data_IF_508676738982
#
_entry.id   IF_508676738982
#
_cell.length_a   1.000
_cell.length_b   1.000
_cell.length_c   1.000
_cell.angle_alpha   90.00
_cell.angle_beta   90.00
_cell.angle_gamma   90.00
#
_symmetry.space_group_name_H-M   'P 1'
#
loop_
_entity.id
_entity.type
_entity.pdbx_description
1 polymer ?
#
# COMPACT_ATOMS: atom_id res chain seq x y z
N UNK A 1 27.90 -53.46 10.08
CA UNK A 1 28.07 -52.11 11.04
C UNK A 1 28.68 -50.63 10.51
N UNK A 2 29.51 -51.06 8.92
CA UNK A 2 29.81 -49.70 8.71
C UNK A 2 28.68 -48.56 7.68
N UNK A 3 27.47 -49.68 7.40
CA UNK A 3 26.70 -48.31 7.02
C UNK A 3 25.59 -47.61 7.92
N UNK A 4 25.80 -48.25 9.39
CA UNK A 4 25.05 -47.63 10.51
C UNK A 4 25.67 -46.55 10.68
N UNK A 5 26.93 -46.70 10.58
CA UNK A 5 28.06 -45.29 11.17
C UNK A 5 27.78 -44.27 10.09
N UNK A 6 27.68 -44.55 8.96
CA UNK A 6 27.43 -43.49 7.51
C UNK A 6 25.74 -42.73 8.08
N UNK A 7 25.14 -43.92 8.47
CA UNK A 7 23.71 -42.82 9.04
C UNK A 7 23.62 -42.01 9.84
N UNK A 8 24.66 -42.44 10.75
CA UNK A 8 24.53 -41.79 12.26
C UNK A 8 25.38 -40.56 11.59
N UNK A 9 26.36 -40.73 11.45
CA UNK A 9 27.15 -38.95 10.81
C UNK A 9 26.61 -38.54 10.43
N UNK A 10 25.64 -38.80 9.05
CA UNK A 10 24.51 -37.99 8.41
C UNK A 10 23.40 -37.30 8.91
N UNK A 11 22.67 -37.82 10.32
CA UNK A 11 21.97 -37.64 11.33
C UNK A 11 22.53 -36.74 12.06
N UNK A 12 23.72 -36.94 12.31
CA UNK A 12 24.59 -36.08 13.49
C UNK A 12 24.84 -34.43 12.58
N UNK A 13 25.71 -34.68 11.68
CA UNK A 13 25.58 -33.58 10.68
C UNK A 13 24.76 -32.43 10.45
N UNK A 14 23.34 -33.53 9.79
CA UNK A 14 22.37 -32.54 9.84
C UNK A 14 21.39 -31.67 11.38
N UNK A 15 21.71 -32.90 12.83
CA UNK A 15 21.65 -31.98 14.00
C UNK A 15 22.38 -30.53 14.55
N UNK A 16 24.07 -30.66 13.83
CA UNK A 16 24.70 -29.87 14.09
C UNK A 16 24.40 -28.91 13.06
N UNK A 17 23.68 -29.04 12.05
CA UNK A 17 23.34 -27.54 11.32
C UNK A 17 22.28 -26.88 11.45
N UNK A 18 21.41 -27.41 12.53
CA UNK A 18 20.18 -26.92 13.40
C UNK A 18 20.74 -25.94 14.15
N UNK A 19 20.90 -24.44 13.73
CA UNK A 19 20.83 -23.43 14.79
C UNK A 19 19.70 -23.93 15.33
N UNK A 20 19.49 -24.06 16.12
CA UNK A 20 17.88 -23.87 17.13
C UNK A 20 17.82 -22.27 17.36
N UNK A 21 17.39 -21.32 16.71
CA UNK A 21 17.04 -19.84 16.62
C UNK A 21 16.02 -20.39 17.93
N UNK A 22 16.19 -19.65 19.18
CA UNK A 22 14.97 -19.37 20.01
C UNK A 22 13.78 -18.73 19.51
N UNK A 23 12.28 -19.13 19.89
CA UNK A 23 11.48 -18.38 19.72
C UNK A 23 11.93 -16.99 19.47
N UNK A 24 11.26 -16.20 18.03
CA UNK A 24 10.90 -14.86 18.16
C UNK A 24 10.29 -14.18 18.96
N UNK A 25 10.83 -13.78 20.14
CA UNK A 25 10.50 -12.70 21.24
C UNK A 25 10.12 -11.62 20.68
N UNK A 26 8.92 -10.75 20.48
CA UNK A 26 9.06 -9.70 20.28
C UNK A 26 8.26 -9.65 19.10
N UNK A 27 7.10 -10.21 19.20
CA UNK A 27 6.03 -9.80 18.23
C UNK A 27 4.54 -8.88 18.83
N UNK A 28 3.89 -9.37 19.78
CA UNK A 28 2.73 -9.09 20.31
C UNK A 28 2.87 -9.34 21.77
N UNK A 29 2.49 -7.89 22.51
CA UNK A 29 2.03 -8.30 24.32
C UNK A 29 1.64 -9.27 24.56
N UNK A 30 1.84 -10.25 25.33
CA UNK A 30 1.30 -11.40 25.91
C UNK A 30 0.07 -11.18 26.83
N UNK A 31 -0.07 -10.01 27.09
CA UNK A 31 -1.12 -9.54 27.74
C UNK A 31 -2.46 -9.47 26.88
N UNK A 32 -2.03 -9.40 25.48
CA UNK A 32 -2.80 -9.13 24.97
C UNK A 32 -4.12 -10.39 24.30
N UNK A 33 -5.41 -10.39 24.83
CA UNK A 33 -5.92 -11.42 24.82
C UNK A 33 -7.30 -11.60 23.17
N UNK A 34 -6.45 -12.95 22.65
CA UNK A 34 -6.66 -12.96 20.99
C UNK A 34 -7.73 -13.98 21.13
N UNK A 35 -8.95 -13.40 20.11
CA UNK A 35 -10.37 -14.49 20.25
C UNK A 35 -9.79 -14.93 18.64
N UNK A 36 -10.70 -15.91 18.13
CA UNK A 36 -11.11 -16.74 16.91
C UNK A 36 -12.31 -16.93 16.54
N UNK A 37 -12.63 -16.45 15.37
CA UNK A 37 -13.25 -16.59 14.37
C UNK A 37 -13.51 -17.50 13.54
N UNK A 38 -13.80 -18.53 13.24
CA UNK A 38 -13.89 -19.79 12.18
C UNK A 38 -14.73 -19.65 10.91
N UNK A 39 -14.50 -20.46 9.72
CA UNK A 39 -15.31 -20.46 9.17
C UNK A 39 -14.65 -21.86 8.23
N UNK A 40 -15.63 -22.04 7.33
CA UNK A 40 -15.14 -22.77 6.06
C UNK A 40 -13.83 -22.14 4.63
N UNK A 41 -13.64 -20.93 5.48
CA UNK A 41 -12.97 -19.88 4.57
C UNK A 41 -11.46 -19.97 5.14
N UNK A 42 -11.33 -20.51 6.71
CA UNK A 42 -10.65 -20.51 7.35
C UNK A 42 -10.80 -19.61 8.66
N UNK A 43 -10.15 -18.69 9.18
CA UNK A 43 -9.97 -18.17 10.71
C UNK A 43 -9.49 -16.86 10.77
N UNK A 44 -10.39 -16.16 10.95
CA UNK A 44 -9.65 -14.28 11.77
C UNK A 44 -9.41 -14.39 13.43
N UNK A 45 -8.27 -14.15 13.53
CA UNK A 45 -7.55 -14.43 14.77
C UNK A 45 -7.45 -12.64 15.73
N UNK A 46 -8.34 -12.31 16.15
CA UNK A 46 -8.25 -10.85 16.62
C UNK A 46 -8.42 -10.50 18.48
N UNK A 47 -7.77 -9.43 18.71
CA UNK A 47 -7.71 -8.86 20.26
C UNK A 47 -9.31 -8.80 20.37
N UNK A 48 -9.41 -9.02 21.72
CA UNK A 48 -10.50 -8.69 22.31
C UNK A 48 -11.05 -7.31 21.89
N UNK A 49 -12.13 -7.25 21.58
CA UNK A 49 -12.67 -5.51 21.24
C UNK A 49 -12.93 -5.41 19.88
N UNK A 50 -12.45 -6.34 18.86
CA UNK A 50 -12.40 -6.11 17.32
C UNK A 50 -13.45 -7.10 17.00
N UNK A 51 -14.21 -7.34 17.81
CA UNK A 51 -15.64 -8.87 17.66
C UNK A 51 -16.50 -7.83 16.28
N UNK A 52 -16.85 -6.48 16.40
CA UNK A 52 -17.30 -6.39 15.41
C UNK A 52 -16.57 -6.29 13.98
N UNK A 53 -15.64 -5.86 13.93
CA UNK A 53 -14.89 -5.72 12.79
C UNK A 53 -14.33 -6.85 11.99
N UNK A 54 -14.30 -8.27 13.17
CA UNK A 54 -13.97 -9.86 12.72
C UNK A 54 -15.24 -10.37 11.75
N UNK A 55 -16.67 -9.90 12.62
CA UNK A 55 -17.77 -10.47 12.13
C UNK A 55 -17.79 -9.56 11.03
N UNK A 56 -17.62 -8.33 10.70
CA UNK A 56 -17.99 -7.47 9.29
C UNK A 56 -16.95 -8.22 8.12
N UNK A 57 -15.82 -8.51 8.52
CA UNK A 57 -14.94 -9.12 7.28
C UNK A 57 -14.90 -10.20 7.10
N UNK A 58 -15.61 -11.48 8.20
CA UNK A 58 -15.97 -12.73 7.55
C UNK A 58 -17.51 -12.69 6.65
N UNK A 59 -18.45 -11.89 6.92
CA UNK A 59 -19.50 -11.66 6.01
C UNK A 59 -18.94 -10.45 4.42
N UNK A 60 -18.42 -10.00 4.29
CA UNK A 60 -18.03 -9.32 3.60
C UNK A 60 -17.12 -10.26 2.71
N UNK A 61 -15.96 -11.35 3.04
CA UNK A 61 -15.11 -12.01 2.57
C UNK A 61 -16.89 -13.12 1.90
N UNK A 62 -17.43 -13.52 2.20
CA UNK A 62 -18.47 -14.53 2.22
C UNK A 62 -19.61 -13.96 1.23
N UNK A 63 -19.77 -12.78 1.34
CA UNK A 63 -20.48 -12.07 0.06
C UNK A 63 -19.33 -11.94 -0.89
N UNK A 64 -18.14 -11.63 -1.49
CA UNK A 64 -17.55 -11.68 -1.94
C UNK A 64 -17.19 -12.43 -2.84
N UNK A 65 -17.04 -13.65 -1.70
CA UNK A 65 -16.96 -15.03 -2.92
C UNK A 65 -18.54 -15.33 -3.35
N UNK A 66 -19.45 -15.40 -2.45
CA UNK A 66 -20.90 -15.40 -3.36
C UNK A 66 -21.21 -14.92 -4.43
N UNK A 67 -20.47 -13.63 -4.63
CA UNK A 67 -20.76 -12.42 -6.04
C UNK A 67 -19.99 -12.87 -7.04
N UNK A 68 -18.71 -13.19 -6.62
CA UNK A 68 -17.40 -13.65 -7.42
C UNK A 68 -18.10 -14.97 -8.46
N UNK A 69 -18.75 -15.45 -7.70
CA UNK A 69 -18.92 -17.47 -8.02
C UNK A 69 -19.50 -17.61 -9.50
N UNK A 70 -19.76 -16.26 -9.84
CA UNK A 70 -20.07 -15.54 -11.69
C UNK A 70 -19.07 -15.35 -12.49
N UNK A 71 -17.61 -14.87 -11.85
CA UNK A 71 -16.48 -14.73 -12.16
C UNK A 71 -15.99 -15.54 -12.51
N UNK A 72 -15.03 -15.95 -13.68
CA UNK A 72 -14.34 -16.64 -14.37
C UNK A 72 -13.32 -16.79 -13.44
N UNK A 73 -12.89 -15.86 -12.70
CA UNK A 73 -11.62 -15.92 -12.17
C UNK A 73 -11.87 -16.56 -10.78
N UNK A 74 -12.75 -16.84 -10.33
CA UNK A 74 -12.89 -17.66 -9.12
C UNK A 74 -12.55 -19.13 -8.72
N UNK A 75 -12.09 -19.55 -7.55
CA UNK A 75 -11.92 -20.65 -7.33
C UNK A 75 -12.29 -20.61 -5.87
N UNK A 76 -12.77 -21.40 -4.64
CA UNK A 76 -12.72 -21.28 -3.30
C UNK A 76 -11.60 -21.63 -2.92
N UNK A 77 -11.14 -19.52 -1.97
CA UNK A 77 -10.01 -20.12 -1.34
C UNK A 77 -9.53 -21.19 -0.48
N UNK A 78 -8.38 -21.79 -0.54
CA UNK A 78 -7.51 -22.90 0.25
C UNK A 78 -7.91 -22.01 1.50
N UNK A 79 -8.19 -21.95 2.89
CA UNK A 79 -8.75 -21.56 3.95
C UNK A 79 -7.37 -20.42 4.24
N UNK A 80 -7.42 -19.65 4.83
CA UNK A 80 -6.31 -18.78 5.26
C UNK A 80 -6.58 -18.33 6.57
N UNK A 81 -5.43 -17.64 7.65
CA UNK A 81 -5.56 -17.32 8.65
C UNK A 81 -5.01 -15.28 8.63
N UNK A 82 -6.66 -14.88 8.84
CA UNK A 82 -6.31 -13.33 8.70
C UNK A 82 -6.16 -12.80 9.97
N UNK A 83 -5.14 -11.77 10.71
CA UNK A 83 -4.67 -11.43 11.60
C UNK A 83 -5.06 -10.23 12.09
N UNK A 84 -5.78 -9.65 12.79
CA UNK A 84 -6.09 -8.06 13.11
C UNK A 84 -5.04 -7.45 14.20
N UNK A 85 -4.55 -6.77 13.61
CA UNK A 85 -3.36 -6.28 14.30
C UNK A 85 -4.24 -4.64 14.94
N UNK A 86 -4.50 -3.92 16.14
CA UNK A 86 -4.67 -3.50 16.49
C UNK A 86 -3.58 -2.36 17.11
N UNK A 87 -2.35 -2.85 18.15
CA UNK A 87 -1.76 -2.21 18.10
C UNK A 87 -0.43 -1.23 17.87
N UNK A 88 -0.37 -1.29 16.33
CA UNK A 88 0.18 -0.04 15.30
C UNK A 88 -0.57 0.76 15.20
N UNK A 89 0.24 1.52 14.77
CA UNK A 89 0.13 3.11 14.06
C UNK A 89 0.05 3.23 12.57
N UNK A 90 1.02 2.37 11.78
CA UNK A 90 1.30 2.47 10.64
C UNK A 90 0.25 2.19 9.93
N UNK A 91 -0.96 2.18 9.12
CA UNK A 91 -2.06 2.05 7.94
C UNK A 91 -1.05 0.65 7.67
N UNK A 92 -1.36 -0.58 7.28
CA UNK A 92 -0.66 -1.12 6.07
C UNK A 92 -1.70 -2.60 6.48
N UNK A 93 -1.41 -3.43 5.38
CA UNK A 93 -2.14 -4.86 5.18
C UNK A 93 -1.20 -5.63 4.19
N UNK A 94 -1.38 -7.14 4.47
CA UNK A 94 -0.24 -7.58 3.55
C UNK A 94 -0.81 -9.13 3.43
N UNK A 95 -0.77 -9.80 2.38
CA UNK A 95 -0.85 -11.47 2.46
C UNK A 95 0.07 -12.05 2.15
N UNK A 96 0.89 -12.91 3.02
CA UNK A 96 2.32 -13.86 3.00
C UNK A 96 1.63 -15.55 2.09
N UNK A 97 2.31 -16.45 1.93
CA UNK A 97 2.20 -17.55 1.34
C UNK A 97 2.73 -18.50 2.74
N UNK A 98 3.72 -18.30 3.33
CA UNK A 98 4.18 -18.95 3.62
C UNK A 98 4.61 -17.99 5.58
N UNK A 99 3.84 -18.41 6.21
CA UNK A 99 2.47 -19.07 6.20
C UNK A 99 1.05 -18.62 5.40
N UNK A 100 0.23 -19.28 5.00
CA UNK A 100 -0.93 -18.76 4.41
C UNK A 100 -1.41 -17.93 5.62
N UNK A 101 -1.46 -16.78 5.23
CA UNK A 101 -2.05 -15.83 6.33
C UNK A 101 -2.45 -14.15 5.28
N UNK A 102 -3.37 -13.71 6.13
CA UNK A 102 -3.24 -11.93 5.95
C UNK A 102 -3.11 -10.98 6.91
N UNK A 103 -2.59 -10.21 7.31
CA UNK A 103 -2.26 -9.68 8.35
C UNK A 103 -2.55 -8.16 7.90
N UNK A 104 -3.85 -7.27 9.02
CA UNK A 104 -4.75 -6.46 8.62
C UNK A 104 -4.55 -5.50 9.95
N UNK A 105 -3.72 -4.40 9.73
CA UNK A 105 -3.40 -3.05 11.00
C UNK A 105 -4.60 -2.24 10.98
N UNK A 106 -5.32 -2.32 12.11
CA UNK A 106 -6.38 -2.18 11.99
C UNK A 106 -6.70 -0.24 12.18
N UNK A 107 -5.51 0.28 12.57
CA UNK A 107 -5.57 1.90 11.93
C UNK A 107 -5.38 1.98 10.93
N UNK A 108 -6.76 3.02 11.12
CA UNK A 108 -6.85 3.61 9.89
C UNK A 108 -5.56 4.64 9.33
N UNK A 109 -5.97 4.78 7.62
CA UNK A 109 -5.00 6.05 7.54
C UNK A 109 -6.03 7.27 7.74
N UNK A 110 -5.13 8.34 7.99
CA UNK A 110 -5.95 9.66 8.42
C UNK A 110 -6.04 10.54 7.66
N UNK A 111 -5.74 9.96 5.80
CA UNK A 111 -6.08 11.31 4.90
C UNK A 111 -6.87 10.39 4.18
N UNK A 112 -8.51 10.88 3.98
CA UNK A 112 -9.31 10.18 3.78
C UNK A 112 -9.73 10.13 2.24
N UNK A 113 -8.48 11.43 1.39
CA UNK A 113 -8.38 11.21 -0.37
C UNK A 113 -7.38 10.30 -0.65
N UNK A 114 -6.66 9.82 -0.01
CA UNK A 114 -6.22 8.63 -1.23
C UNK A 114 -6.72 7.37 -1.08
N UNK A 115 -7.45 7.09 0.31
CA UNK A 115 -8.16 5.94 -0.07
C UNK A 115 -9.79 5.53 -0.10
N UNK A 116 -10.22 7.10 -0.54
CA UNK A 116 -11.58 7.55 -0.21
C UNK A 116 -11.83 7.24 1.68
N UNK A 117 -13.35 7.66 1.78
CA UNK A 117 -13.88 7.51 2.82
C UNK A 117 -14.72 6.61 3.27
N UNK A 118 -14.03 5.32 2.99
CA UNK A 118 -14.84 4.13 3.56
C UNK A 118 -14.26 3.38 4.58
N UNK A 119 -15.20 2.53 5.47
CA UNK A 119 -14.77 1.98 6.50
C UNK A 119 -13.89 0.97 6.22
N UNK A 120 -12.76 1.34 7.44
CA UNK A 120 -11.06 0.93 7.06
C UNK A 120 -10.81 -0.76 6.82
N UNK A 121 -11.70 -1.12 7.45
CA UNK A 121 -12.03 -2.62 7.85
C UNK A 121 -12.37 -3.13 6.52
N UNK A 122 -13.67 -2.22 5.81
CA UNK A 122 -13.94 -2.88 4.59
C UNK A 122 -12.73 -2.96 3.40
N UNK A 123 -12.14 -1.45 3.33
CA UNK A 123 -11.37 -1.06 2.14
C UNK A 123 -9.83 -2.37 2.64
N UNK A 124 -9.61 -2.63 3.87
CA UNK A 124 -8.53 -3.22 3.78
C UNK A 124 -9.27 -5.03 3.31
N UNK A 125 -10.42 -5.72 3.65
CA UNK A 125 -10.47 -6.63 3.22
C UNK A 125 -11.08 -7.06 1.73
N UNK A 126 -11.55 -6.02 1.30
CA UNK A 126 -12.06 -6.21 -0.09
C UNK A 126 -10.48 -5.86 -1.12
N UNK A 127 -9.60 -5.44 -0.82
CA UNK A 127 -8.14 -5.49 -1.22
C UNK A 127 -7.56 -7.01 -1.00
N UNK A 128 -7.44 -6.91 0.25
CA UNK A 128 -6.66 -8.38 0.32
C UNK A 128 -7.04 -9.44 0.44
N UNK A 129 -8.71 -9.67 0.16
CA UNK A 129 -9.13 -10.78 -0.07
C UNK A 129 -8.86 -11.14 -1.84
N UNK A 130 -8.35 -10.10 -2.11
CA UNK A 130 -8.73 -10.26 -3.55
C UNK A 130 -6.76 -10.82 -4.03
N UNK A 131 -5.92 -10.85 -3.03
CA UNK A 131 -4.56 -11.44 -3.29
C UNK A 131 -4.65 -12.86 -2.70
N UNK A 132 -5.51 -12.75 -1.44
CA UNK A 132 -6.22 -14.35 -1.74
C UNK A 132 -6.90 -15.30 -2.89
N UNK A 133 -7.50 -14.46 -3.61
CA UNK A 133 -8.54 -15.55 -4.50
C UNK A 133 -7.38 -15.61 -5.66
N UNK A 134 -6.10 -14.40 -6.11
CA UNK A 134 -5.37 -14.50 -7.15
C UNK A 134 -4.33 -15.72 -6.83
N UNK A 135 -3.97 -15.78 -5.51
CA UNK A 135 -3.00 -17.25 -5.06
C UNK A 135 -3.64 -18.05 -5.02
N UNK A 136 -4.76 -18.38 -4.86
CA UNK A 136 -5.67 -19.34 -4.67
C UNK A 136 -5.84 -19.97 -6.51
N UNK A 137 -5.66 -19.53 -7.10
CA UNK A 137 -5.86 -19.15 -8.51
C UNK A 137 -4.98 -19.82 -9.16
N UNK A 138 -3.67 -18.72 -8.81
CA UNK A 138 -2.53 -19.04 -9.29
C UNK A 138 -1.48 -20.18 -9.15
N UNK A 139 -2.00 -21.09 -8.57
CA UNK A 139 -1.27 -22.40 -8.21
C UNK A 139 -2.06 -23.63 -9.48
N UNK A 140 -1.24 -23.42 -10.65
CA UNK A 140 -1.80 -24.09 -11.27
C UNK A 140 -0.32 -24.12 -12.26
N UNK A 141 -0.39 -25.64 -13.28
CA UNK A 141 0.35 -25.67 -14.22
C UNK A 141 1.83 -25.96 -13.64
N UNK A 142 3.13 -25.41 -14.39
CA UNK A 142 4.17 -25.27 -13.63
C UNK A 142 4.21 -24.68 -12.47
N UNK A 143 3.54 -23.69 -11.92
CA UNK A 143 3.51 -22.85 -10.54
C UNK A 143 3.33 -23.85 -9.46
N UNK A 144 2.15 -25.21 -9.86
CA UNK A 144 1.68 -26.04 -8.82
C UNK A 144 3.22 -26.59 -8.93
N UNK A 145 4.05 -26.79 -9.53
CA UNK A 145 5.27 -28.28 -9.33
C UNK A 145 6.18 -27.24 -8.71
N UNK A 146 6.44 -26.21 -8.94
CA UNK A 146 7.52 -25.37 -7.70
C UNK A 146 6.41 -25.32 -6.73
N UNK A 147 5.66 -25.20 -6.83
CA UNK A 147 4.66 -25.46 -5.11
C UNK A 147 5.06 -26.93 -4.64
N UNK A 148 4.69 -28.02 -5.18
CA UNK A 148 4.78 -29.14 -4.61
C UNK A 148 6.28 -29.15 -4.04
N UNK A 149 7.47 -28.93 -5.39
CA UNK A 149 9.04 -29.02 -4.91
C UNK A 149 9.23 -27.93 -3.54
N UNK A 150 9.04 -26.88 -3.53
CA UNK A 150 9.84 -25.95 -2.72
C UNK A 150 8.53 -25.29 -1.83
N UNK A 151 7.17 -25.77 -1.97
CA UNK A 151 6.01 -25.41 -0.78
C UNK A 151 5.51 -24.05 -1.18
N UNK A 152 4.93 -23.23 -0.34
CA UNK A 152 4.54 -21.97 -0.59
C UNK A 152 5.57 -21.12 -1.09
N UNK A 153 6.64 -20.71 -0.58
CA UNK A 153 7.71 -20.03 -1.53
C UNK A 153 8.12 -20.18 -2.73
N UNK A 154 7.99 -21.73 -2.92
CA UNK A 154 8.04 -21.98 -4.38
C UNK A 154 6.87 -21.71 -5.55
N UNK A 155 5.57 -21.39 -4.90
CA UNK A 155 4.25 -20.31 -5.54
C UNK A 155 4.66 -19.49 -5.64
N UNK A 156 5.42 -18.65 -4.46
CA UNK A 156 5.37 -17.68 -4.72
C UNK A 156 6.65 -16.82 -5.16
N UNK A 157 7.59 -17.97 -5.93
CA UNK A 157 8.28 -17.63 -6.48
C UNK A 157 7.91 -17.59 -8.06
N UNK A 158 7.52 -18.62 -8.42
CA UNK A 158 6.80 -19.02 -9.68
C UNK A 158 5.97 -18.13 -9.74
N UNK A 159 4.93 -17.50 -9.03
CA UNK A 159 3.93 -16.70 -9.62
C UNK A 159 4.23 -15.13 -9.46
N UNK A 160 5.73 -14.61 -8.53
CA UNK A 160 6.59 -13.55 -9.07
C UNK A 160 7.32 -13.64 -10.37
N UNK A 161 7.80 -14.28 -11.45
CA UNK A 161 8.47 -14.46 -12.08
C UNK A 161 7.23 -14.43 -13.33
N UNK A 162 6.29 -14.75 -13.23
CA UNK A 162 4.95 -14.82 -14.29
C UNK A 162 3.68 -13.69 -14.14
N UNK A 163 3.92 -13.64 -13.34
CA UNK A 163 2.69 -12.04 -13.18
C UNK A 163 3.29 -10.98 -12.59
N UNK A 164 3.52 -9.91 -13.18
CA UNK A 164 3.79 -8.84 -12.87
C UNK A 164 3.00 -8.03 -11.68
N UNK A 165 3.59 -7.71 -10.68
CA UNK A 165 3.26 -6.56 -9.50
C UNK A 165 2.26 -5.68 -9.74
N UNK A 166 1.87 -4.79 -10.64
CA UNK A 166 1.28 -4.28 -11.48
C UNK A 166 -0.36 -4.77 -11.32
N UNK A 167 -0.01 -6.02 -11.73
CA UNK A 167 -1.29 -6.87 -12.10
C UNK A 167 -1.71 -7.12 -10.68
N UNK A 168 -1.30 -7.98 -10.21
CA UNK A 168 -1.70 -7.77 -8.94
C UNK A 168 -2.24 -7.38 -7.86
N UNK A 169 -1.91 -5.60 -7.74
CA UNK A 169 -2.33 -4.52 -7.47
C UNK A 169 -3.42 -4.24 -7.98
N UNK A 170 -3.41 -3.95 -9.49
CA UNK A 170 -4.22 -3.01 -10.20
C UNK A 170 -5.49 -4.38 -10.22
N UNK A 171 -5.49 -5.74 -10.08
CA UNK A 171 -6.49 -6.21 -10.42
C UNK A 171 -6.91 -6.41 -8.64
N UNK A 172 -6.25 -5.98 -7.65
CA UNK A 172 -7.06 -5.54 -6.31
C UNK A 172 -7.50 -4.26 -6.11
N UNK A 173 -6.77 -3.16 -7.16
CA UNK A 173 -7.82 -1.62 -7.10
C UNK A 173 -9.05 -2.10 -7.67
N UNK A 174 -9.00 -3.09 -8.62
CA UNK A 174 -9.99 -2.89 -9.82
C UNK A 174 -11.27 -3.70 -8.59
N UNK A 175 -11.16 -4.86 -7.53
CA UNK A 175 -11.79 -5.16 -7.10
C UNK A 175 -12.37 -4.17 -6.40
N UNK A 176 -11.60 -3.40 -5.47
CA UNK A 176 -12.17 -2.07 -4.35
C UNK A 176 -13.22 -1.36 -4.95
N UNK A 177 -12.82 -1.18 -6.58
CA UNK A 177 -13.53 0.12 -7.17
C UNK A 177 -14.90 -0.83 -7.38
N UNK A 178 -15.04 -2.23 -8.10
CA UNK A 178 -16.11 -2.93 -8.05
C UNK A 178 -17.01 -2.86 -7.51
N UNK A 179 -16.59 -3.24 -6.12
CA UNK A 179 -17.72 -3.48 -4.98
C UNK A 179 -17.52 -2.78 -4.02
N UNK A 180 -16.82 -1.66 -4.17
CA UNK A 180 -17.52 -0.05 -3.41
C UNK A 180 -17.55 1.12 -3.67
N UNK A 181 -17.95 2.03 -3.04
CA UNK A 181 -18.54 3.16 -3.87
C UNK A 181 -17.70 4.07 -3.98
N UNK A 182 -16.28 4.04 -2.96
CA UNK A 182 -15.23 5.01 -3.85
C UNK A 182 -13.79 4.06 -3.04
N UNK A 183 -13.89 3.33 -4.07
CA UNK A 183 -12.48 2.22 -4.20
C UNK A 183 -11.70 3.26 -4.79
N UNK A 184 -10.61 3.15 -4.96
CA UNK A 184 -9.22 3.85 -5.83
C UNK A 184 -9.45 4.78 -7.13
N UNK A 185 -9.98 3.52 -7.86
CA UNK A 185 -10.23 3.92 -9.44
C UNK A 185 -11.50 4.87 -9.75
N UNK A 186 -12.13 5.10 -8.63
CA UNK A 186 -13.38 6.07 -8.66
C UNK A 186 -12.89 7.59 -7.56
N UNK A 187 -11.58 7.43 -7.30
CA UNK A 187 -11.14 8.61 -6.56
C UNK A 187 -10.11 9.88 -7.47
N UNK A 188 -10.31 11.05 -7.69
CA UNK A 188 -9.96 11.73 -8.57
C UNK A 188 -8.64 11.81 -8.51
N UNK A 189 -8.07 11.78 -7.07
CA UNK A 189 -6.45 11.82 -6.81
C UNK A 189 -5.88 10.46 -6.86
N UNK A 190 -6.13 9.58 -7.46
CA UNK A 190 -5.68 8.51 -7.50
C UNK A 190 -4.72 8.35 -9.14
N UNK A 191 -5.16 9.50 -10.05
CA UNK A 191 -4.68 9.64 -11.13
C UNK A 191 -3.86 11.02 -11.44
N UNK A 192 -3.33 11.38 -10.56
CA UNK A 192 -2.86 12.68 -10.09
C UNK A 192 -1.03 12.33 -10.75
N UNK A 193 -0.52 11.38 -10.62
CA UNK A 193 0.86 11.36 -10.79
C UNK A 193 0.72 10.97 -12.71
N UNK A 194 -0.35 9.95 -13.34
CA UNK A 194 0.02 9.81 -14.21
C UNK A 194 -0.83 11.34 -15.19
N UNK A 195 -1.53 11.69 -14.81
CA UNK A 195 -2.52 12.90 -15.45
C UNK A 195 -1.12 13.96 -15.59
N UNK A 196 -0.09 13.95 -14.52
CA UNK A 196 0.39 14.91 -14.64
C UNK A 196 1.77 14.45 -15.45
N UNK A 197 2.48 12.95 -15.58
CA UNK A 197 3.04 12.82 -16.35
C UNK A 197 2.43 12.96 -17.80
N UNK A 198 1.65 12.81 -18.67
CA UNK A 198 0.76 13.37 -19.66
C UNK A 198 0.48 14.76 -20.00
N UNK A 199 0.06 15.47 -19.22
CA UNK A 199 0.47 17.29 -19.22
C UNK A 199 1.58 17.68 -19.17
N UNK A 200 2.76 16.77 -18.90
CA UNK A 200 4.13 17.10 -18.80
C UNK A 200 4.32 17.42 -19.86
N UNK A 201 4.18 16.64 -21.23
CA UNK A 201 4.32 16.26 -22.16
C UNK A 201 5.83 15.67 -22.85
N UNK A 202 6.35 15.04 -21.62
CA UNK A 202 7.57 14.51 -21.61
C UNK A 202 7.52 12.83 -22.30
N UNK A 203 8.26 12.39 -23.30
CA UNK A 203 8.31 11.41 -23.31
C UNK A 203 8.73 10.44 -22.15
N UNK A 204 8.16 9.62 -21.53
CA UNK A 204 8.91 8.67 -20.79
C UNK A 204 8.83 6.90 -20.65
N UNK A 205 9.96 6.24 -21.27
CA UNK A 205 10.22 4.88 -21.30
C UNK A 205 9.03 4.05 -20.18
N UNK A 206 8.69 3.01 -21.09
CA UNK A 206 8.10 2.40 -20.62
C UNK A 206 8.77 1.44 -19.08
N UNK A 207 9.61 1.06 -18.91
CA UNK A 207 10.36 0.54 -18.02
C UNK A 207 10.23 1.88 -16.84
N UNK A 208 10.35 3.15 -16.85
CA UNK A 208 10.10 4.40 -16.01
C UNK A 208 8.36 4.16 -15.21
N UNK A 209 7.50 4.63 -16.44
CA UNK A 209 5.84 3.89 -16.24
C UNK A 209 5.96 3.12 -15.47
N UNK A 210 6.57 2.03 -15.28
CA UNK A 210 6.09 0.34 -14.92
C UNK A 210 6.69 0.61 -13.52
N UNK A 211 7.98 0.94 -13.07
CA UNK A 211 8.51 1.18 -12.15
C UNK A 211 8.73 2.53 -11.48
N UNK A 212 8.10 3.55 -11.80
CA UNK A 212 8.43 4.26 -10.81
C UNK A 212 10.02 5.24 -11.01
N UNK A 213 9.70 6.18 -10.55
CA UNK A 213 11.09 7.27 -10.28
C UNK A 213 11.57 7.67 -8.85
N UNK A 214 12.78 8.18 -8.84
CA UNK A 214 12.81 8.59 -7.54
C UNK A 214 13.66 9.83 -8.05
N UNK A 215 13.38 10.31 -9.28
CA UNK A 215 13.91 11.45 -9.78
C UNK A 215 12.51 12.43 -10.66
N UNK A 216 11.68 11.58 -10.89
CA UNK A 216 10.19 11.85 -11.52
C UNK A 216 8.88 11.79 -11.25
N UNK A 217 8.28 12.16 -11.77
CA UNK A 217 6.93 12.38 -10.79
C UNK A 217 5.99 11.57 -11.61
N UNK A 218 5.68 9.85 -11.21
CA UNK A 218 5.32 9.21 -12.32
C UNK A 218 4.31 8.11 -11.34
N UNK A 219 3.60 7.43 -12.29
CA UNK A 219 2.43 6.80 -11.65
C UNK A 219 3.53 5.22 -10.61
N UNK A 220 2.64 4.99 -9.55
CA UNK A 220 3.29 3.60 -8.74
C UNK A 220 2.83 2.65 -9.92
N UNK A 221 2.80 1.31 -9.39
CA UNK A 221 2.36 0.34 -9.60
C UNK A 221 0.36 -0.17 -9.30
N UNK A 222 -0.29 0.57 -8.32
CA UNK A 222 -1.47 0.75 -8.31
C UNK A 222 -2.12 1.56 -9.48
N UNK A 223 -1.57 3.07 -9.67
CA UNK A 223 -1.72 3.23 -10.91
C UNK A 223 -2.35 2.82 -11.75
N UNK A 224 -1.05 2.24 -12.50
CA UNK A 224 -0.61 1.80 -13.80
C UNK A 224 -1.45 0.63 -13.45
N UNK A 225 -1.18 -0.18 -12.87
CA UNK A 225 -1.68 -1.55 -12.51
C UNK A 225 -3.66 -1.87 -12.55
N UNK A 226 -4.54 -0.83 -12.41
CA UNK A 226 -5.48 -0.77 -12.45
C UNK A 226 -5.47 0.17 -13.48
N UNK A 227 -4.89 1.33 -14.34
CA UNK A 227 -5.29 1.57 -15.95
C UNK A 227 -5.10 0.35 -16.81
N UNK A 228 -4.61 -0.69 -16.61
CA UNK A 228 -4.26 -1.74 -17.40
C UNK A 228 -5.67 -2.66 -16.90
N UNK A 229 -5.63 -3.01 -16.14
CA UNK A 229 -6.56 -4.19 -15.73
C UNK A 229 -7.92 -3.67 -16.01
N UNK A 230 -8.60 -2.69 -15.65
CA UNK A 230 -9.94 -1.81 -15.78
C UNK A 230 -10.10 -2.31 -17.63
N UNK A 231 -8.94 -1.40 -17.99
CA UNK A 231 -9.06 -1.28 -19.56
C UNK A 231 -9.34 -2.76 -20.32
N UNK A 232 -8.29 -3.55 -19.88
CA UNK A 232 -8.53 -5.09 -20.19
C UNK A 232 -10.28 -5.71 -19.94
N UNK A 233 -10.78 -5.90 -18.97
CA UNK A 233 -12.11 -5.80 -18.48
C UNK A 233 -13.17 -5.12 -19.71
N UNK A 234 -12.69 -3.79 -19.50
CA UNK A 234 -13.76 -2.87 -20.37
C UNK A 234 -13.62 -3.44 -22.29
N UNK A 235 -12.28 -3.60 -22.59
CA UNK A 235 -12.49 -3.61 -24.14
C UNK A 235 -12.34 -5.64 -24.59
N UNK A 236 -11.93 -6.27 -23.53
CA UNK A 236 -11.84 -7.42 -23.93
C UNK A 236 -13.04 -8.63 -23.20
N UNK A 237 -13.70 -7.95 -22.17
CA UNK A 237 -14.48 -8.65 -21.39
C UNK A 237 -14.10 -9.19 -20.33
N UNK A 238 -15.11 -9.75 -19.42
CA UNK A 238 -14.84 -10.44 -18.31
C UNK A 238 -14.25 -11.81 -17.77
N UNK A 239 -13.95 -12.68 -19.27
CA UNK A 239 -13.38 -13.44 -19.46
C UNK A 239 -11.64 -13.08 -19.55
N UNK A 240 -11.08 -12.23 -20.07
CA UNK A 240 -9.86 -11.51 -20.88
C UNK A 240 -8.61 -12.17 -19.72
N UNK A 241 -9.21 -11.36 -18.33
CA UNK A 241 -7.80 -11.98 -17.53
C UNK A 241 -7.49 -13.52 -16.70
N UNK A 242 -8.96 -13.82 -16.60
CA UNK A 242 -8.74 -15.23 -16.54
C UNK A 242 -7.75 -16.28 -17.49
N UNK A 243 -8.15 -15.94 -19.06
CA UNK A 243 -7.09 -16.35 -20.09
C UNK A 243 -6.00 -16.03 -19.87
N UNK A 244 -5.27 -14.87 -19.27
CA UNK A 244 -4.25 -14.44 -20.04
C UNK A 244 -3.14 -14.71 -18.18
N UNK A 245 -3.88 -14.77 -17.22
CA UNK A 245 -3.19 -15.15 -16.01
C UNK A 245 -3.34 -17.05 -16.05
N UNK A 246 -4.34 -17.59 -16.27
CA UNK A 246 -3.77 -18.80 -16.53
C UNK A 246 -3.24 -19.36 -18.05
N UNK A 247 -2.49 -18.94 -18.45
CA UNK A 247 -2.09 -18.59 -19.60
C UNK A 247 -0.11 -18.70 -19.25
N UNK A 248 -0.20 -17.63 -18.21
CA UNK A 248 0.79 -16.79 -17.74
C UNK A 248 1.37 -18.27 -16.84
N UNK A 249 0.50 -18.78 -15.61
CA UNK A 249 0.81 -19.25 -14.62
C UNK A 249 1.27 -20.72 -15.13
N UNK A 250 0.73 -20.73 -16.34
CA UNK A 250 1.18 -22.38 -17.02
C UNK A 250 2.31 -22.32 -17.95
N UNK A 251 2.81 -20.91 -17.55
CA UNK A 251 4.42 -20.68 -18.73
C UNK A 251 4.17 -20.75 -19.73
N UNK A 252 2.66 -20.50 -20.58
CA UNK A 252 2.65 -20.92 -21.70
C UNK A 252 3.68 -19.47 -22.61
N UNK A 253 4.68 -20.10 -23.11
CA UNK A 253 5.41 -19.45 -24.22
C UNK A 253 6.92 -19.04 -23.01
N UNK A 254 7.18 -19.89 -22.09
CA UNK A 254 8.21 -20.15 -21.12
C UNK A 254 9.12 -18.55 -21.16
N UNK A 255 9.00 -17.57 -21.57
CA UNK A 255 10.04 -16.24 -21.20
C UNK A 255 8.88 -15.47 -21.71
N UNK A 256 8.52 -14.30 -21.09
CA UNK A 256 7.15 -13.50 -20.94
C UNK A 256 5.89 -13.88 -21.08
N UNK A 257 5.58 -15.11 -20.24
CA UNK A 257 4.63 -15.72 -20.42
C UNK A 257 3.18 -14.84 -20.21
N UNK A 258 2.92 -13.59 -19.71
CA UNK A 258 2.39 -12.98 -18.78
C UNK A 258 1.86 -12.17 -20.14
N UNK A 259 3.22 -11.22 -21.04
CA UNK A 259 3.27 -10.29 -22.42
C UNK A 259 2.41 -11.18 -23.20
N UNK A 260 2.73 -12.60 -23.43
CA UNK A 260 2.46 -13.34 -24.73
C UNK A 260 1.09 -14.00 -24.38
N UNK A 261 0.64 -14.16 -23.15
CA UNK A 261 -0.71 -13.88 -23.03
C UNK A 261 -1.82 -13.31 -23.50
N UNK A 262 -1.13 -11.90 -23.10
CA UNK A 262 -2.06 -10.58 -23.10
C UNK A 262 -1.91 -10.50 -25.11
N UNK A 263 -1.25 -10.87 -25.70
CA UNK A 263 -0.75 -11.26 -27.12
C UNK A 263 -1.85 -11.61 -27.44
N UNK A 264 -2.12 -13.22 -27.24
CA UNK A 264 -2.91 -14.05 -27.64
C UNK A 264 -4.00 -13.92 -26.96
N UNK A 265 -4.63 -13.20 -26.11
CA UNK A 265 -5.97 -13.37 -26.10
C UNK A 265 -6.71 -11.43 -26.17
N UNK A 266 -5.90 -10.47 -26.14
CA UNK A 266 -6.21 -9.35 -27.40
C UNK A 266 -6.20 -9.24 -28.73
N UNK A 267 -5.52 -10.36 -29.29
CA UNK A 267 -5.01 -10.11 -30.60
C UNK A 267 -4.35 -8.79 -31.27
N UNK A 268 -3.74 -8.37 -30.38
CA UNK A 268 -2.57 -7.10 -30.59
C UNK A 268 -1.14 -7.31 -29.50
N UNK A 269 -0.25 -6.48 -30.14
CA UNK A 269 1.24 -6.69 -29.11
C UNK A 269 1.01 -6.56 -27.87
N UNK A 270 1.89 -6.84 -27.06
CA UNK A 270 1.75 -6.19 -25.05
C UNK A 270 2.06 -5.15 -25.45
N UNK A 271 2.62 -4.32 -26.73
CA UNK A 271 3.74 -2.83 -26.43
C UNK A 271 1.95 -2.28 -26.98
N UNK A 272 1.38 -2.41 -27.78
CA UNK A 272 -0.13 -1.79 -28.53
C UNK A 272 -1.24 -2.11 -27.36
N UNK A 273 -1.50 -3.17 -26.40
CA UNK A 273 -2.25 -3.22 -25.19
C UNK A 273 -1.71 -2.06 -24.39
N UNK A 274 -0.79 -1.58 -24.31
CA UNK A 274 -0.57 -0.63 -23.30
C UNK A 274 -0.73 0.45 -23.53
N UNK A 275 -0.17 0.35 -24.86
CA UNK A 275 -0.17 1.92 -25.14
C UNK A 275 -1.75 2.38 -25.93
N UNK A 276 -2.80 1.21 -26.00
CA UNK A 276 -4.50 1.43 -25.69
C UNK A 276 -4.78 1.64 -25.00
N UNK A 277 -4.82 1.05 -23.87
CA UNK A 277 -5.05 1.61 -22.54
C UNK A 277 -4.67 2.65 -21.92
N UNK A 278 -3.63 3.26 -22.01
CA UNK A 278 -3.32 4.58 -21.29
C UNK A 278 -3.93 5.75 -22.18
N UNK A 279 -3.91 5.55 -23.61
CA UNK A 279 -4.44 6.46 -24.11
C UNK A 279 -6.23 6.00 -23.96
N UNK A 280 -6.85 5.22 -23.75
CA UNK A 280 -8.10 5.41 -23.28
C UNK A 280 -8.51 5.77 -21.96
N UNK A 281 -7.49 5.97 -21.28
CA UNK A 281 -7.79 6.72 -20.21
C UNK A 281 -7.47 8.02 -20.07
N UNK A 282 -6.63 8.65 -20.99
CA UNK A 282 -5.86 9.58 -21.03
C UNK A 282 -7.37 10.58 -21.74
N UNK A 283 -8.31 9.54 -22.48
CA UNK A 283 -9.24 9.93 -23.40
C UNK A 283 -10.18 10.75 -22.45
N UNK A 284 -10.73 9.51 -21.40
CA UNK A 284 -11.94 9.26 -20.51
C UNK A 284 -11.89 10.27 -19.17
N UNK A 285 -10.14 10.64 -19.03
CA UNK A 285 -9.79 11.36 -17.71
C UNK A 285 -10.28 12.92 -17.70
N UNK A 286 -9.89 13.13 -19.73
CA UNK A 286 -9.59 14.25 -20.18
C UNK A 286 -8.39 14.58 -19.79
N UNK A 287 -7.92 15.88 -20.68
CA UNK A 287 -6.73 16.59 -20.49
C UNK A 287 -7.22 17.43 -19.38
N UNK A 288 -6.36 17.98 -18.09
CA UNK A 288 -6.41 19.47 -18.04
C UNK A 288 -6.68 20.33 -19.06
N UNK A 289 -8.01 20.79 -19.40
CA UNK A 289 -7.53 22.34 -20.08
C UNK A 289 -6.70 22.94 -19.34
N UNK A 290 -5.81 23.59 -20.22
CA UNK A 290 -4.93 24.85 -19.88
C UNK A 290 -5.98 25.93 -19.49
N UNK A 291 -6.79 25.95 -18.88
CA UNK A 291 -7.14 26.88 -18.32
C UNK A 291 -5.83 27.96 -17.82
N UNK A 292 -6.00 29.05 -18.48
CA UNK A 292 -4.82 29.97 -18.99
C UNK A 292 -4.27 30.00 -17.81
N UNK A 293 -2.57 29.77 -17.73
CA UNK A 293 -1.94 29.95 -16.69
C UNK A 293 -2.11 31.68 -16.00
N UNK A 294 -3.28 32.42 -15.65
CA UNK A 294 -3.33 33.20 -15.68
C UNK A 294 -3.44 33.24 -13.85
N UNK A 295 -2.69 33.83 -13.43
CA UNK A 295 -2.66 34.18 -12.03
C UNK A 295 -2.37 33.43 -11.31
N UNK A 296 -1.81 32.15 -11.17
CA UNK A 296 -0.88 31.33 -10.01
C UNK A 296 0.51 32.49 -9.43
N UNK A 297 -0.17 33.03 -8.31
CA UNK A 297 1.37 34.07 -7.67
C UNK A 297 1.69 33.27 -6.58
N UNK A 298 2.83 32.65 -6.73
CA UNK A 298 3.65 32.24 -6.37
C UNK A 298 4.11 33.04 -5.35
N UNK A 299 4.63 31.65 -4.00
CA UNK A 299 5.15 32.66 -2.79
C UNK A 299 6.76 33.34 -3.15
N UNK A 300 7.06 31.72 -3.59
CA UNK A 300 8.60 32.44 -3.86
C UNK A 300 8.70 31.09 -5.62
N UNK A 301 9.29 31.44 -6.49
CA UNK A 301 10.27 30.57 -7.56
C UNK A 301 10.23 29.24 -7.13
N UNK A 302 9.21 28.11 -7.54
CA UNK A 302 9.82 26.72 -7.35
C UNK A 302 11.55 26.02 -7.82
N UNK A 303 11.40 25.34 -6.81
CA UNK A 303 13.46 25.21 -7.07
C UNK A 303 13.29 24.06 -8.48
N UNK A 304 14.08 24.21 -9.32
CA UNK A 304 14.01 23.29 -10.50
C UNK A 304 14.53 21.80 -10.78
N UNK A 305 14.98 21.23 -9.52
CA UNK A 305 15.21 20.01 -9.31
C UNK A 305 14.82 18.61 -8.70
N UNK A 306 14.19 19.23 -8.01
CA UNK A 306 13.60 17.82 -6.73
C UNK A 306 11.98 17.63 -6.24
N UNK A 307 11.39 16.53 -6.26
CA UNK A 307 10.26 16.77 -6.04
C UNK A 307 10.09 16.88 -4.42
N UNK A 308 9.29 17.75 -4.52
CA UNK A 308 9.27 18.39 -3.33
C UNK A 308 7.87 18.75 -3.02
N UNK A 309 7.19 19.01 -2.13
CA UNK A 309 5.59 18.80 -1.23
C UNK A 309 5.65 19.58 -0.28
N UNK A 310 4.88 20.87 -0.24
CA UNK A 310 4.79 21.87 0.53
C UNK A 310 3.24 21.35 1.33
N UNK A 311 3.13 20.71 2.53
CA UNK A 311 2.07 20.55 2.72
C UNK A 311 1.74 21.03 4.28
N UNK A 312 0.31 21.22 4.37
CA UNK A 312 -0.25 22.12 5.26
C UNK A 312 0.11 23.02 5.81
N UNK A 313 -0.01 24.33 5.02
CA UNK A 313 0.22 25.57 4.92
C UNK A 313 -0.39 26.11 6.15
N UNK A 314 0.70 26.92 7.03
CA UNK A 314 -0.21 27.35 8.25
C UNK A 314 0.25 28.94 8.43
N UNK A 315 -0.78 30.50 8.37
CA UNK A 315 -0.50 31.24 8.42
C UNK A 315 0.44 31.60 9.40
N UNK A 316 1.89 32.32 9.09
CA UNK A 316 2.45 33.17 10.25
C UNK A 316 2.71 34.52 10.45
N UNK A 317 2.05 35.29 11.00
CA UNK A 317 1.99 36.53 10.41
C UNK A 317 1.06 36.94 9.01
N UNK A 318 1.59 37.77 8.48
CA UNK A 318 0.73 38.74 7.32
C UNK A 318 1.03 37.86 5.63
N UNK A 319 2.26 37.72 5.88
CA UNK A 319 3.04 37.54 4.49
C UNK A 319 4.04 36.16 4.18
N UNK A 320 3.99 35.35 5.56
CA UNK A 320 4.45 34.05 5.91
C UNK A 320 3.76 32.69 6.09
N UNK A 321 4.36 31.92 5.37
CA UNK A 321 3.90 30.13 5.67
C UNK A 321 4.26 29.70 6.86
N UNK A 322 4.38 28.66 7.48
CA UNK A 322 5.19 27.39 7.68
C UNK A 322 3.81 26.24 7.31
N UNK A 323 5.10 25.52 7.07
CA UNK A 323 4.59 23.99 5.71
C UNK A 323 5.34 23.10 5.90
N UNK A 324 4.65 22.17 6.39
CA UNK A 324 5.61 20.62 6.55
C UNK A 324 6.06 20.12 4.93
N UNK A 325 7.20 20.27 4.74
CA UNK A 325 8.32 20.29 3.67
C UNK A 325 8.77 18.73 3.40
N UNK A 326 7.82 17.63 2.14
CA UNK A 326 8.98 16.45 1.98
C UNK A 326 9.49 16.52 0.81
N UNK A 327 10.67 15.92 0.89
CA UNK A 327 10.84 15.63 -0.30
C UNK A 327 12.13 14.87 -0.83
N UNK A 328 12.23 14.19 -1.74
CA UNK A 328 12.56 12.88 -2.23
C UNK A 328 14.33 12.80 -1.98
N UNK A 329 14.84 13.96 -1.81
CA UNK A 329 16.57 14.26 -0.97
C UNK A 329 16.29 14.22 0.43
N UNK A 330 15.27 14.50 0.76
CA UNK A 330 15.80 15.38 2.43
C UNK A 330 14.54 14.84 3.37
N UNK A 331 15.12 14.22 4.36
CA UNK A 331 13.75 13.99 5.62
C UNK A 331 12.77 15.34 5.95
N UNK A 332 11.36 15.03 6.20
CA UNK A 332 10.47 15.70 6.29
C UNK A 332 11.28 16.84 7.19
N UNK A 333 10.47 17.89 7.09
CA UNK A 333 11.03 19.42 8.13
C UNK A 333 10.00 20.05 8.09
N UNK A 334 9.80 21.19 9.05
CA UNK A 334 9.27 22.32 9.42
C UNK A 334 9.49 23.82 8.77
N UNK A 335 9.34 23.84 7.65
CA UNK A 335 9.93 24.77 6.83
C UNK A 335 8.77 26.20 6.84
N UNK A 336 9.76 27.67 6.85
CA UNK A 336 9.35 29.02 6.63
C UNK A 336 9.07 29.57 5.27
N UNK A 337 8.12 29.58 4.55
CA UNK A 337 8.35 30.18 3.48
C UNK A 337 7.96 31.99 3.46
N UNK A 338 8.73 32.61 2.45
CA UNK A 338 8.35 33.79 2.37
C UNK A 338 8.93 33.91 1.02
N UNK A 339 8.48 35.51 0.66
CA UNK A 339 8.69 35.99 -0.57
C UNK A 339 10.40 35.60 -0.92
N UNK A 340 10.70 35.90 0.39
CA UNK A 340 12.34 35.77 -0.20
C UNK A 340 12.74 34.09 -0.48
N UNK A 341 12.07 33.55 0.16
CA UNK A 341 12.01 31.55 -0.47
C UNK A 341 11.76 30.85 0.73
N UNK A 342 12.06 29.77 0.79
CA UNK A 342 12.19 28.83 2.30
C UNK A 342 13.04 28.50 3.28
N UNK A 343 12.98 28.73 4.09
CA UNK A 343 13.98 27.83 5.23
C UNK A 343 13.81 27.30 6.10
N UNK A 344 14.41 26.09 6.23
CA UNK A 344 14.52 25.42 7.39
C UNK A 344 14.36 26.00 8.36
N UNK A 345 13.24 25.38 9.16
CA UNK A 345 13.53 25.78 10.25
C UNK A 345 13.73 24.34 11.58
N UNK A 346 13.46 23.14 11.24
CA UNK A 346 13.91 21.74 11.81
C UNK A 346 13.24 20.79 10.91
N UNK A 347 14.51 19.40 10.78
CA UNK A 347 13.83 18.20 10.96
C UNK A 347 13.05 17.54 11.85
N UNK A 348 11.74 17.27 11.32
CA UNK A 348 10.64 15.88 11.69
C UNK A 348 10.97 15.44 12.13
N UNK A 349 10.58 14.78 14.13
CA UNK A 349 10.97 13.27 13.82
C UNK A 349 10.32 12.65 13.06
N UNK A 350 10.30 11.02 12.98
CA UNK A 350 10.05 9.83 12.30
C UNK A 350 8.51 10.16 12.46
N UNK A 351 7.60 10.06 11.45
CA UNK A 351 6.20 10.50 11.00
C UNK A 351 5.76 9.25 10.87
N UNK A 352 4.37 9.23 10.93
CA UNK A 352 3.26 8.25 10.55
C UNK A 352 2.20 8.77 9.46
N UNK A 353 2.46 9.86 9.77
CA UNK A 353 1.49 11.33 8.07
C UNK A 353 2.19 12.76 8.09
N UNK A 354 2.14 13.70 7.40
CA UNK A 354 2.82 14.74 7.05
C UNK A 354 2.12 15.99 8.46
N UNK A 355 1.02 15.38 8.66
CA UNK A 355 0.43 16.68 9.80
C UNK A 355 0.66 17.18 10.28
N UNK A 356 0.55 18.86 10.50
CA UNK A 356 1.09 19.60 11.67
C UNK A 356 0.09 20.81 11.68
N UNK A 357 -0.33 21.48 12.93
CA UNK A 357 -1.02 22.52 13.06
C UNK A 357 -0.05 23.35 13.80
N UNK A 358 -0.20 24.91 13.52
CA UNK A 358 0.56 26.15 13.92
C UNK A 358 -0.27 27.34 15.09
N UNK A 359 0.17 27.56 15.65
CA UNK A 359 -0.70 28.88 16.14
C UNK A 359 0.33 29.72 17.01
N UNK A 360 0.61 30.95 16.23
CA UNK A 360 1.76 32.01 17.08
C UNK A 360 3.29 31.11 16.76
N UNK A 361 3.95 30.98 18.14
CA UNK A 361 5.22 30.51 17.73
C UNK A 361 5.46 29.07 18.37
N UNK A 362 4.30 28.19 18.38
CA UNK A 362 3.83 26.86 18.59
C UNK A 362 3.40 26.32 17.54
N UNK A 363 4.39 25.05 17.10
CA UNK A 363 3.64 23.72 16.07
C UNK A 363 3.41 22.69 16.89
N UNK A 364 2.50 22.01 16.63
CA UNK A 364 2.43 20.27 17.07
C UNK A 364 2.49 19.50 16.42
N UNK A 365 2.83 18.17 16.39
CA UNK A 365 2.82 17.70 15.21
C UNK A 365 2.49 15.93 15.91
N UNK A 366 2.02 14.85 14.99
CA UNK A 366 2.57 13.38 15.68
C UNK A 366 3.61 12.82 15.29
N UNK A 367 4.42 12.33 16.16
CA UNK A 367 5.69 12.06 15.61
C UNK A 367 5.61 9.99 16.36
N UNK A 368 6.07 9.35 15.19
CA UNK A 368 6.05 8.18 15.52
C UNK A 368 7.17 7.75 16.39
N UNK A 369 6.84 6.16 17.05
CA UNK A 369 7.72 5.83 18.11
C UNK A 369 7.53 4.54 18.30
N UNK A 370 8.58 3.55 17.89
CA UNK A 370 8.61 2.34 18.00
C UNK A 370 8.57 2.15 19.10
N UNK A 371 7.82 0.91 19.97
CA UNK A 371 7.52 0.23 20.85
C UNK A 371 9.25 -0.56 21.16
N UNK A 372 9.95 -0.65 21.99
CA UNK A 372 11.76 -1.45 22.60
C UNK A 372 11.23 -3.00 22.16
N UNK A 373 10.71 -3.32 22.80
CA UNK A 373 10.42 -4.88 22.88
C UNK A 373 9.12 -5.73 21.83
N UNK A 374 7.62 -4.98 21.26
CA UNK A 374 7.29 -5.81 20.71
C UNK A 374 7.05 -5.16 19.16
N UNK A 375 7.48 -5.61 18.51
CA UNK A 375 7.21 -5.20 17.07
C UNK A 375 5.99 -5.20 16.31
N UNK A 376 4.85 -5.31 16.64
CA UNK A 376 3.74 -5.34 15.89
C UNK A 376 3.00 -4.27 17.23
N UNK A 377 3.61 -3.62 18.09
CA UNK A 377 3.04 -2.28 18.78
C UNK A 377 4.21 -1.16 18.59
N UNK A 378 3.52 -0.11 18.62
CA UNK A 378 4.11 1.57 17.83
C UNK A 378 2.87 2.54 18.43
N UNK A 379 3.66 3.59 18.52
CA UNK A 379 2.71 4.41 19.32
C UNK A 379 2.74 5.69 18.16
N UNK A 380 2.26 6.73 18.38
CA UNK A 380 1.93 8.13 18.03
C UNK A 380 1.76 9.01 19.11
N UNK A 381 2.55 9.71 19.02
CA UNK A 381 3.10 10.87 20.03
C UNK A 381 2.89 12.37 19.98
N UNK A 382 2.65 13.32 20.88
CA UNK A 382 2.44 14.23 20.31
C UNK A 382 3.91 15.26 20.68
N UNK A 383 4.65 15.44 19.54
CA UNK A 383 5.61 17.10 19.92
C UNK A 383 4.74 18.07 19.37
N UNK A 384 5.70 19.10 20.24
CA UNK A 384 5.19 20.71 20.45
C UNK A 384 6.41 21.07 19.89
N UNK A 385 7.14 21.77 19.39
CA UNK A 385 7.96 23.02 18.64
C UNK A 385 7.56 24.02 18.56
N UNK A 386 8.35 25.40 19.27
CA UNK A 386 8.41 26.38 19.34
C UNK A 386 9.84 27.30 18.66
N UNK A 387 8.63 27.92 18.47
CA UNK A 387 9.58 28.69 17.15
C UNK A 387 10.40 29.59 17.09
N UNK A 388 9.95 30.45 18.33
CA UNK A 388 11.15 31.77 19.02
C UNK A 388 12.48 31.16 19.64
N UNK A 389 12.31 29.54 20.69
CA UNK A 389 13.15 29.35 21.12
C UNK A 389 13.92 28.43 20.96
N UNK A 390 13.63 27.74 19.61
CA UNK A 390 14.22 26.54 18.75
C UNK A 390 14.21 25.21 19.67
N UNK A 391 13.14 24.79 20.55
CA UNK A 391 12.94 23.85 21.29
C UNK A 391 11.77 23.05 20.98
N UNK A 392 12.17 21.86 21.22
CA UNK A 392 11.28 20.78 21.08
C UNK A 392 10.83 20.44 22.53
N UNK A 393 9.38 19.75 22.42
CA UNK A 393 9.14 18.80 23.42
C UNK A 393 8.18 18.05 23.26
N UNK A 394 8.42 16.93 24.03
CA UNK A 394 7.17 15.43 23.85
C UNK A 394 6.19 15.98 24.95
N UNK A 395 5.15 16.12 24.04
CA UNK A 395 3.78 15.97 24.66
C UNK A 395 3.40 15.02 25.63
N UNK A 396 3.18 13.69 24.95
CA UNK A 396 2.46 12.31 25.59
C UNK A 396 3.84 11.23 25.18
N UNK A 397 3.64 10.49 25.33
CA UNK A 397 4.14 8.73 25.95
C UNK A 397 3.59 7.65 26.02
N UNK A 398 3.96 6.80 25.10
CA UNK A 398 3.01 5.31 24.62
C UNK A 398 1.79 5.99 24.57
N UNK A 399 1.56 6.70 23.62
CA UNK A 399 -0.38 7.06 22.86
C UNK A 399 -0.42 6.67 21.78
N UNK A 400 -1.29 6.91 21.33
CA UNK A 400 -2.05 7.36 20.05
C UNK A 400 -2.91 7.73 19.71
N UNK A 401 -2.15 8.72 19.57
CA UNK A 401 -2.73 10.45 19.36
C UNK A 401 -2.37 10.72 17.84
N UNK A 402 -2.99 11.61 17.10
CA UNK A 402 -3.11 11.65 15.78
C UNK A 402 -3.98 13.31 15.50
N UNK A 403 -3.19 14.28 14.53
CA UNK A 403 -3.82 15.25 14.27
C UNK A 403 -4.19 16.28 15.48
N UNK A 404 -2.82 16.25 15.79
CA UNK A 404 -3.07 17.67 16.91
C UNK A 404 -3.37 18.50 16.40
N UNK A 405 -4.06 19.64 17.15
CA UNK A 405 -4.22 21.09 16.87
C UNK A 405 -3.80 21.68 18.68
N UNK A 406 -4.19 23.30 18.28
CA UNK A 406 -3.98 24.36 19.04
C UNK A 406 -5.00 25.04 19.18
N UNK A 407 -5.37 25.36 20.69
CA UNK A 407 -6.66 25.99 20.64
C UNK A 407 -6.80 27.38 20.20
N UNK A 408 -7.87 28.12 19.87
CA UNK A 408 -7.61 29.22 19.42
C UNK A 408 -7.21 30.38 20.47
N UNK A 409 -6.67 30.69 21.69
CA UNK A 409 -6.42 31.61 22.83
C UNK A 409 -4.84 30.58 23.06
N UNK A 410 -4.25 29.45 22.25
CA UNK A 410 -3.42 28.97 22.15
C UNK A 410 -2.78 28.30 23.69
N UNK A 411 -3.46 27.90 24.66
CA UNK A 411 -3.30 27.85 25.65
C UNK A 411 -4.11 25.86 26.23
N UNK A 412 -4.18 25.50 25.16
CA UNK A 412 -4.89 24.00 25.12
C UNK A 412 -4.25 23.39 23.61
N UNK A 413 -3.34 21.83 23.70
CA UNK A 413 -3.53 21.19 22.94
C UNK A 413 -4.44 20.18 22.48
N UNK A 414 -5.51 20.43 21.44
CA UNK A 414 -6.38 19.67 21.29
C UNK A 414 -5.93 18.00 20.66
#
# INVERSE_FOLDING_TARGET
MRKSALSICILVFFCITCKLEAQQFGGNDPSLKWLEMRSSRGRIVYPSGLDSQASRMASLMQRMEALSATDTLYKPARPWTFILQNQTTIPNAYVRMAPVMSELYMTPVRDNFSLGSLRWDDNLIIHEYRHVQQFSRFNKGLTRVFSFLLGEEGQLLANGITIPDYYFEGDAVWQETRWSWQGRGRLPGFYNNIRAAWSSGKPYRWMQIRSGSLQRLLPDHYELGYILTAYGHQKYGPAFWDKVTNDAVRFKGLFYAFNKAIERHSGVSYKRFREEALRSFREQLGQAKETSAQAFRFIHEPGKKVITDDLFPQLSGTDSLIVTRRSYQQASGIYLLTAAGAKKLRVKDQLTDEYMASRGNLVVYSAYQWDPRWYNRDYSEIRMYNLQTNKQRRLTKKTKYFSPDISPDGLEIL
#
